data_IF_480756761008
#
_entry.id   IF_480756761008
#
_cell.length_a   1.000
_cell.length_b   1.000
_cell.length_c   1.000
_cell.angle_alpha   90.00
_cell.angle_beta   90.00
_cell.angle_gamma   90.00
#
_symmetry.space_group_name_H-M   'P 1'
#
loop_
_entity.id
_entity.type
_entity.pdbx_description
1 polymer ?
#
# COMPACT_ATOMS: atom_id res chain seq x y z
N UNK A 1 -30.26 13.70 27.12
CA UNK A 1 -30.55 14.85 26.65
C UNK A 1 -30.11 14.26 25.09
N UNK A 2 -31.33 13.80 24.43
CA UNK A 2 -31.07 13.22 22.73
C UNK A 2 -31.23 14.54 22.03
N UNK A 3 -30.30 14.75 20.87
CA UNK A 3 -30.47 15.45 19.95
C UNK A 3 -30.05 14.72 18.43
N UNK A 4 -31.31 14.53 17.93
CA UNK A 4 -31.51 13.44 16.84
C UNK A 4 -30.93 14.10 15.61
N UNK A 5 -30.25 13.22 14.52
CA UNK A 5 -30.11 13.05 13.31
C UNK A 5 -30.81 14.36 12.63
N UNK A 6 -31.15 14.90 11.47
CA UNK A 6 -32.25 15.17 10.78
C UNK A 6 -31.05 15.54 9.69
N UNK A 7 -30.67 14.48 8.39
CA UNK A 7 -30.26 14.83 6.89
C UNK A 7 -31.50 15.73 6.77
N UNK A 8 -30.38 16.59 5.41
CA UNK A 8 -30.88 17.46 4.62
C UNK A 8 -30.49 17.03 3.32
N UNK A 9 -31.03 16.38 2.71
CA UNK A 9 -30.95 16.20 1.04
C UNK A 9 -31.29 17.71 0.68
N UNK A 10 -30.35 17.41 -0.65
CA UNK A 10 -31.02 18.43 -1.86
C UNK A 10 -30.38 19.98 -1.87
N UNK A 11 -29.19 20.28 -2.65
CA UNK A 11 -29.65 20.67 -4.30
C UNK A 11 -28.24 20.53 -4.96
N UNK A 12 -28.40 20.12 -6.19
CA UNK A 12 -27.02 19.87 -7.23
C UNK A 12 -27.48 21.54 -7.80
N UNK A 13 -26.50 22.13 -8.26
CA UNK A 13 -25.92 23.33 -8.68
C UNK A 13 -24.41 23.11 -9.46
N UNK A 14 -24.66 22.16 -10.52
CA UNK A 14 -23.31 22.67 -11.82
C UNK A 14 -22.90 24.13 -12.12
N UNK A 15 -21.96 24.56 -11.98
CA UNK A 15 -21.22 25.15 -13.03
C UNK A 15 -19.92 24.15 -13.90
N UNK A 16 -19.91 23.86 -15.01
CA UNK A 16 -19.63 23.66 -15.86
C UNK A 16 -17.72 24.82 -15.73
N UNK A 17 -16.99 23.87 -15.53
CA UNK A 17 -15.62 24.64 -15.65
C UNK A 17 -14.80 23.47 -16.55
N UNK A 18 -15.27 23.98 -17.75
CA UNK A 18 -14.36 23.35 -19.04
C UNK A 18 -13.30 24.16 -18.86
N UNK A 19 -12.16 24.11 -18.63
CA UNK A 19 -10.60 24.46 -18.99
C UNK A 19 -9.61 23.43 -19.13
N UNK A 20 -9.54 22.86 -20.47
CA UNK A 20 -8.55 22.29 -21.04
C UNK A 20 -7.31 22.00 -19.72
N UNK A 21 -7.06 21.19 -19.90
CA UNK A 21 -5.53 20.21 -19.50
C UNK A 21 -5.33 19.55 -20.71
N UNK A 22 -5.21 20.73 -21.34
CA UNK A 22 -4.14 20.44 -22.37
C UNK A 22 -2.48 20.32 -21.52
N UNK A 23 -2.34 19.55 -20.58
CA UNK A 23 -1.02 18.99 -20.16
C UNK A 23 -0.45 19.09 -21.72
N UNK A 24 0.68 20.19 -21.46
CA UNK A 24 1.81 20.83 -22.24
C UNK A 24 2.24 19.32 -22.00
N UNK A 25 3.08 18.91 -23.11
CA UNK A 25 3.78 17.77 -23.30
C UNK A 25 5.04 19.34 -23.03
N UNK A 26 5.95 19.44 -22.24
CA UNK A 26 7.04 20.37 -22.59
C UNK A 26 7.97 19.55 -23.26
N UNK A 27 8.27 19.59 -24.51
CA UNK A 27 8.95 19.38 -25.04
C UNK A 27 9.96 19.95 -24.32
N UNK A 28 10.98 19.00 -23.44
CA UNK A 28 12.29 19.88 -23.15
C UNK A 28 12.81 19.41 -24.18
N UNK A 29 13.58 20.36 -24.68
CA UNK A 29 14.87 19.92 -25.79
C UNK A 29 15.91 19.24 -25.63
N UNK A 30 15.96 18.04 -26.63
CA UNK A 30 16.65 16.89 -26.33
C UNK A 30 17.96 17.32 -25.62
N UNK A 31 18.01 16.93 -24.38
CA UNK A 31 19.05 17.39 -23.25
C UNK A 31 20.10 15.76 -23.69
N UNK A 32 21.38 16.24 -24.07
CA UNK A 32 22.22 15.04 -24.43
C UNK A 32 22.64 14.74 -22.61
N UNK A 33 21.97 14.02 -22.50
CA UNK A 33 22.24 13.48 -21.19
C UNK A 33 23.52 12.26 -20.73
N UNK A 34 24.73 13.02 -20.22
CA UNK A 34 25.52 11.38 -20.04
C UNK A 34 24.84 10.60 -19.79
N UNK A 35 25.57 8.84 -20.15
CA UNK A 35 25.17 7.75 -19.16
C UNK A 35 24.77 8.02 -18.00
N UNK A 36 25.91 8.44 -17.23
CA UNK A 36 25.65 8.82 -15.62
C UNK A 36 24.35 9.22 -15.53
N UNK A 37 24.33 10.69 -15.86
CA UNK A 37 23.78 11.54 -15.95
C UNK A 37 21.67 10.39 -15.80
N UNK A 38 21.60 10.18 -16.92
CA UNK A 38 20.35 8.94 -17.23
C UNK A 38 20.55 8.07 -16.26
N UNK A 39 21.43 7.44 -15.55
CA UNK A 39 20.95 6.37 -14.15
C UNK A 39 20.92 7.48 -12.95
N UNK A 40 21.38 8.34 -12.40
CA UNK A 40 20.75 9.34 -11.87
C UNK A 40 19.44 9.50 -11.09
N UNK A 41 19.02 10.25 -12.99
CA UNK A 41 17.92 10.33 -13.12
C UNK A 41 17.18 9.23 -12.65
N UNK A 42 17.00 7.97 -13.49
CA UNK A 42 16.24 7.28 -13.55
C UNK A 42 15.80 6.56 -12.01
N UNK A 43 17.34 6.34 -10.96
CA UNK A 43 17.21 6.20 -9.30
C UNK A 43 16.26 6.84 -8.82
N UNK A 44 16.47 8.58 -8.84
CA UNK A 44 15.64 9.34 -8.08
C UNK A 44 14.04 9.27 -8.83
N UNK A 45 13.96 8.96 -9.93
CA UNK A 45 12.06 9.44 -10.10
C UNK A 45 11.77 8.06 -10.49
N UNK A 46 11.99 6.97 -10.35
CA UNK A 46 11.56 5.59 -10.81
C UNK A 46 10.52 4.96 -9.66
N UNK A 47 9.29 4.82 -10.00
CA UNK A 47 8.44 4.26 -9.19
C UNK A 47 9.07 2.74 -8.90
N UNK A 48 9.00 1.90 -9.22
CA UNK A 48 9.31 0.86 -9.02
C UNK A 48 10.38 0.57 -8.27
N UNK A 49 11.30 0.82 -8.15
CA UNK A 49 12.53 1.06 -7.35
C UNK A 49 11.88 2.30 -5.98
N UNK A 50 10.89 2.84 -6.05
CA UNK A 50 10.71 3.51 -4.74
C UNK A 50 9.69 2.43 -3.88
N UNK A 51 9.00 1.93 -4.52
CA UNK A 51 8.18 0.70 -4.41
C UNK A 51 8.69 -0.39 -3.80
N UNK A 52 10.58 -0.88 -3.94
CA UNK A 52 10.88 -1.76 -3.11
C UNK A 52 11.11 -1.58 -2.22
N UNK A 53 11.80 -0.39 -1.97
CA UNK A 53 11.71 0.57 -0.79
C UNK A 53 11.12 0.16 0.11
N UNK A 54 9.96 1.12 -0.08
CA UNK A 54 8.74 0.55 0.85
C UNK A 54 7.93 -0.62 1.19
N UNK A 55 8.51 -2.21 0.44
CA UNK A 55 8.34 -3.22 0.68
C UNK A 55 9.48 -3.42 1.67
N UNK A 56 10.62 -2.97 1.80
CA UNK A 56 11.87 -3.39 2.59
C UNK A 56 11.03 -2.89 4.04
N UNK A 57 10.62 -1.11 4.13
CA UNK A 57 10.64 -1.04 5.25
C UNK A 57 9.00 -1.56 5.72
N UNK A 58 8.34 -1.81 5.27
CA UNK A 58 7.16 -2.79 5.20
C UNK A 58 7.47 -3.96 6.08
N UNK A 59 8.82 -4.74 5.71
CA UNK A 59 8.77 -5.68 6.26
C UNK A 59 9.88 -5.88 7.48
N UNK A 60 10.24 -4.36 7.56
CA UNK A 60 10.90 -4.13 8.77
C UNK A 60 10.00 -4.04 9.96
N UNK A 61 8.91 -3.47 9.85
CA UNK A 61 7.80 -3.33 10.56
C UNK A 61 7.39 -4.58 11.03
N UNK A 62 7.23 -5.62 9.83
CA UNK A 62 6.94 -6.96 10.42
C UNK A 62 7.24 -7.60 11.16
N UNK A 63 8.92 -7.35 11.26
CA UNK A 63 9.97 -7.87 12.10
C UNK A 63 9.57 -7.34 13.94
N UNK A 64 9.44 -5.99 13.77
CA UNK A 64 9.17 -5.06 14.86
C UNK A 64 7.53 -5.56 15.55
N UNK A 65 6.89 -5.88 14.58
CA UNK A 65 5.75 -6.62 14.95
C UNK A 65 5.83 -7.96 16.00
N UNK A 66 6.90 -8.50 15.25
CA UNK A 66 7.02 -10.10 15.26
C UNK A 66 7.92 -9.85 17.20
N UNK A 67 8.28 -9.02 17.44
CA UNK A 67 9.61 -9.13 18.47
C UNK A 67 8.42 -8.39 19.66
N UNK A 68 7.03 -7.79 18.95
CA UNK A 68 6.52 -7.14 20.17
C UNK A 68 5.57 -8.18 20.77
N UNK A 69 5.57 -9.52 20.42
CA UNK A 69 5.12 -10.49 20.99
C UNK A 69 5.91 -10.65 22.38
N UNK A 70 7.12 -10.54 22.45
CA UNK A 70 8.21 -10.59 23.75
C UNK A 70 8.01 -9.22 24.89
N UNK A 71 7.00 -8.13 24.10
CA UNK A 71 7.44 -6.83 24.63
C UNK A 71 6.02 -7.14 26.41
N UNK A 72 6.69 -6.63 27.29
CA UNK A 72 4.98 -6.42 28.03
C UNK A 72 4.15 -5.47 28.04
N UNK A 73 2.75 -6.05 27.89
CA UNK A 73 1.90 -5.24 27.39
C UNK A 73 1.43 -4.99 29.07
N UNK A 74 0.61 -3.79 29.00
CA UNK A 74 -0.20 -2.92 30.04
C UNK A 74 -1.50 -2.80 29.35
N UNK A 75 -2.58 -3.20 30.28
CA UNK A 75 -3.89 -3.07 29.88
C UNK A 75 -4.53 -2.11 31.30
N UNK A 76 -5.65 -1.44 30.65
CA UNK A 76 -6.43 -0.91 31.54
C UNK A 76 -7.95 -0.82 31.02
N UNK A 77 -8.51 -1.08 31.53
CA UNK A 77 -10.11 -1.34 31.29
C UNK A 77 -11.32 -0.91 32.19
N UNK A 78 -12.20 -0.04 31.73
CA UNK A 78 -13.40 0.10 32.91
C UNK A 78 -14.51 0.52 32.29
N UNK A 79 -15.20 -0.48 32.09
CA UNK A 79 -16.74 -0.85 31.78
C UNK A 79 -18.12 0.17 32.49
N UNK A 80 -19.26 -0.10 31.98
CA UNK A 80 -20.72 0.35 32.81
C UNK A 80 -21.57 -0.81 31.71
N UNK A 81 -22.12 -1.41 32.00
CA UNK A 81 -23.11 -2.78 32.01
C UNK A 81 -23.72 -2.50 32.76
N UNK A 82 -25.45 -2.59 31.66
CA UNK A 82 -26.49 -2.06 32.26
C UNK A 82 -27.39 -3.18 32.13
N UNK A 83 -27.75 -4.29 32.20
CA UNK A 83 -28.86 -5.46 32.12
C UNK A 83 -30.22 -5.10 32.75
N UNK A 84 -31.45 -5.16 31.82
CA UNK A 84 -33.20 -5.50 32.16
C UNK A 84 -33.23 -6.70 31.47
N UNK A 85 -33.68 -7.37 32.17
CA UNK A 85 -34.18 -8.80 31.95
C UNK A 85 -35.53 -9.10 32.58
N UNK A 86 -36.62 -9.03 32.01
CA UNK A 86 -38.03 -8.95 31.60
C UNK A 86 -37.98 -10.70 31.97
N UNK A 87 -38.88 -11.08 33.05
CA UNK A 87 -39.61 -12.55 33.02
C UNK A 87 -41.50 -12.48 33.22
N UNK A 88 -41.76 -13.24 32.38
CA UNK A 88 -42.87 -13.28 32.28
C UNK A 88 -43.46 -14.54 33.44
N UNK A 89 -44.08 -14.34 34.45
CA UNK A 89 -44.93 -15.51 34.90
C UNK A 89 -45.90 -16.27 34.38
N UNK A 90 -46.39 -17.41 34.73
CA UNK A 90 -47.42 -18.03 34.25
C UNK A 90 -49.38 -17.39 34.63
N UNK A 91 -48.64 -16.51 35.93
CA UNK A 91 -49.69 -16.25 36.71
C UNK A 91 -49.96 -14.73 35.70
N UNK A 92 -49.15 -14.15 34.66
CA UNK A 92 -49.88 -12.78 34.09
C UNK A 92 -48.92 -11.98 34.79
N UNK A 93 -48.37 -12.06 35.56
CA UNK A 93 -47.04 -10.97 36.62
C UNK A 93 -46.35 -11.19 35.53
N UNK A 94 -45.03 -9.38 35.83
CA UNK A 94 -44.43 -9.63 35.02
C UNK A 94 -43.41 -8.95 36.20
N UNK A 95 -42.22 -9.25 35.78
CA UNK A 95 -41.01 -9.63 36.65
C UNK A 95 -39.93 -8.75 36.04
N UNK A 96 -39.35 -7.25 36.46
CA UNK A 96 -37.54 -6.78 35.93
C UNK A 96 -36.76 -6.74 37.12
N UNK A 97 -35.63 -7.63 36.36
CA UNK A 97 -34.81 -7.26 37.13
C UNK A 97 -33.55 -6.52 36.14
N UNK A 98 -33.25 -5.36 37.33
CA UNK A 98 -32.11 -4.62 36.50
C UNK A 98 -30.74 -5.07 37.16
N UNK A 99 -30.06 -4.69 36.44
CA UNK A 99 -28.35 -4.99 36.92
C UNK A 99 -27.79 -4.27 36.72
N UNK A 100 -26.64 -3.41 37.49
CA UNK A 100 -26.11 -2.19 37.32
C UNK A 100 -24.39 -2.72 37.17
N UNK A 101 -23.52 -2.77 36.69
CA UNK A 101 -22.37 -3.38 36.75
C UNK A 101 -21.13 -2.24 36.06
N UNK A 102 -20.60 -1.62 37.25
CA UNK A 102 -18.94 -0.50 37.15
C UNK A 102 -18.10 -1.84 37.16
N UNK A 103 -17.41 -2.31 35.91
CA UNK A 103 -15.80 -2.64 36.27
C UNK A 103 -14.76 -1.33 35.70
N UNK A 104 -13.79 -1.78 36.55
CA UNK A 104 -12.37 -1.47 36.31
C UNK A 104 -11.06 -2.07 36.46
N UNK A 105 -10.46 -2.47 35.31
CA UNK A 105 -9.46 -3.50 35.64
C UNK A 105 -8.51 -2.92 34.95
N UNK A 106 -7.44 -3.60 35.87
CA UNK A 106 -5.95 -3.17 34.72
C UNK A 106 -5.00 -4.35 34.78
N UNK A 107 -4.88 -4.32 33.49
CA UNK A 107 -3.42 -5.77 33.80
C UNK A 107 -2.65 -5.62 33.02
N UNK A 108 -1.00 -6.64 33.81
CA UNK A 108 0.58 -6.80 32.93
C UNK A 108 0.74 -8.34 32.78
N UNK A 109 0.87 -8.40 31.17
CA UNK A 109 0.76 -9.69 30.80
C UNK A 109 2.46 -9.84 29.70
N UNK A 110 2.97 -10.42 30.42
CA UNK A 110 4.56 -10.46 29.77
C UNK A 110 4.51 -12.20 29.39
N UNK A 111 5.32 -12.17 27.65
CA UNK A 111 5.71 -13.27 27.43
C UNK A 111 6.92 -13.43 27.36
N UNK A 112 8.13 -14.57 27.71
CA UNK A 112 9.23 -14.28 27.78
C UNK A 112 9.75 -15.44 26.58
N UNK A 113 10.83 -15.72 25.86
CA UNK A 113 11.42 -15.66 24.85
C UNK A 113 11.49 -17.56 24.97
N UNK A 114 11.83 -17.84 26.06
CA UNK A 114 11.79 -19.20 26.58
C UNK A 114 10.58 -19.98 26.83
N UNK A 115 9.41 -19.73 26.14
CA UNK A 115 7.83 -19.88 26.44
C UNK A 115 7.14 -19.65 27.34
N UNK A 116 7.90 -18.95 28.48
CA UNK A 116 7.03 -18.88 30.28
C UNK A 116 6.05 -17.55 29.56
N UNK A 117 4.91 -17.44 30.41
CA UNK A 117 3.66 -16.74 30.34
C UNK A 117 3.52 -16.03 31.97
N UNK A 118 4.00 -14.88 32.00
CA UNK A 118 3.23 -14.17 33.77
C UNK A 118 2.48 -13.20 33.30
N UNK A 119 1.03 -13.61 33.58
CA UNK A 119 0.11 -12.57 33.80
C UNK A 119 -0.18 -11.87 35.57
N UNK A 120 -0.92 -10.55 35.49
CA UNK A 120 -1.29 -9.88 36.41
C UNK A 120 -2.13 -8.85 36.40
N UNK A 121 -3.83 -9.70 36.86
CA UNK A 121 -4.66 -8.50 36.78
C UNK A 121 -5.48 -8.29 38.07
N UNK A 122 -5.31 -7.18 37.99
CA UNK A 122 -6.46 -6.37 38.96
C UNK A 122 -7.82 -5.94 38.44
N UNK A 123 -9.08 -6.35 39.29
CA UNK A 123 -10.12 -6.23 38.85
C UNK A 123 -11.39 -5.66 40.00
N UNK A 124 -11.70 -4.27 39.87
CA UNK A 124 -12.75 -3.92 40.59
C UNK A 124 -14.02 -4.12 40.16
N UNK A 125 -15.08 -4.32 40.56
CA UNK A 125 -16.39 -3.91 40.17
C UNK A 125 -17.83 -3.47 41.69
N UNK A 126 -18.29 -2.96 40.74
CA UNK A 126 -19.48 -2.40 41.93
C UNK A 126 -20.80 -3.04 41.15
N UNK A 127 -21.62 -3.85 41.74
CA UNK A 127 -23.20 -4.39 40.75
C UNK A 127 -24.08 -4.19 42.02
N UNK A 128 -25.18 -3.48 41.37
CA UNK A 128 -26.43 -2.86 42.29
C UNK A 128 -27.33 -3.57 41.16
N UNK A 129 -28.35 -4.74 42.17
CA UNK A 129 -29.33 -5.36 41.53
C UNK A 129 -31.19 -4.97 41.98
N UNK A 130 -31.16 -4.43 41.60
CA UNK A 130 -32.94 -4.20 41.90
C UNK A 130 -33.70 -5.01 41.24
N UNK A 131 -35.00 -5.26 42.00
CA UNK A 131 -36.20 -6.29 41.12
C UNK A 131 -36.92 -5.31 41.91
N UNK A 132 -38.12 -5.34 40.43
CA UNK A 132 -39.48 -4.60 40.32
C UNK A 132 -40.35 -5.58 39.99
N UNK A 133 -41.09 -5.77 40.76
CA UNK A 133 -42.55 -7.11 40.23
C UNK A 133 -43.89 -6.32 39.71
N UNK A 134 -44.73 -6.74 38.87
CA UNK A 134 -46.12 -5.75 39.04
C UNK A 134 -46.78 -7.23 39.09
N UNK A 135 -47.98 -7.32 39.86
CA UNK A 135 -49.09 -8.29 40.05
C UNK A 135 -49.44 -8.41 39.00
N UNK A 136 -50.08 -9.94 38.79
CA UNK A 136 -50.97 -10.03 37.99
C UNK A 136 -52.15 -9.97 38.52
N UNK A 137 -53.45 -9.87 37.55
CA UNK A 137 -54.53 -9.88 37.67
C UNK A 137 -55.23 -9.74 39.05
N UNK A 138 -55.53 -8.83 40.22
CA UNK A 138 -55.97 -8.88 41.61
C UNK A 138 -57.18 -10.55 41.92
N UNK A 139 -56.68 -11.07 41.88
CA UNK A 139 -57.86 -12.16 42.47
C UNK A 139 -58.72 -11.75 43.99
N UNK A 140 -59.62 -11.95 43.77
CA UNK A 140 -60.94 -10.69 45.30
C UNK A 140 -59.97 -11.84 46.87
N UNK A 141 -59.01 -11.06 47.44
CA UNK A 141 -58.90 -11.51 48.77
C UNK A 141 -57.07 -11.36 49.02
N UNK A 142 -56.22 -10.93 47.55
CA UNK A 142 -55.10 -10.70 48.07
C UNK A 142 -54.53 -9.10 47.50
N UNK A 143 -53.23 -8.90 48.50
CA UNK A 143 -52.81 -7.81 48.30
C UNK A 143 -51.53 -7.81 47.60
N UNK A 144 -51.75 -7.88 46.47
CA UNK A 144 -50.27 -7.90 44.75
C UNK A 144 -49.75 -7.29 45.89
N UNK A 145 -48.40 -7.83 45.99
CA UNK A 145 -46.83 -6.83 46.35
C UNK A 145 -46.47 -6.18 45.22
N UNK A 146 -46.75 -4.47 44.98
CA UNK A 146 -45.87 -3.88 44.68
C UNK A 146 -44.54 -3.85 45.24
N UNK A 147 -43.82 -4.36 45.12
CA UNK A 147 -42.10 -4.60 45.74
C UNK A 147 -41.28 -4.48 44.93
N UNK A 148 -40.67 -3.13 44.95
CA UNK A 148 -39.57 -3.01 44.33
C UNK A 148 -38.20 -3.03 45.34
N UNK A 149 -37.81 -4.28 45.52
CA UNK A 149 -36.41 -4.49 46.49
C UNK A 149 -34.60 -4.24 46.06
N UNK A 150 -34.67 -2.98 46.16
CA UNK A 150 -33.15 -2.72 45.63
C UNK A 150 -31.95 -3.46 46.77
N UNK A 151 -31.56 -4.36 45.94
CA UNK A 151 -29.79 -4.94 46.77
C UNK A 151 -29.02 -3.24 46.68
N UNK A 152 -28.39 -3.13 47.67
CA UNK A 152 -27.36 -2.18 47.57
C UNK A 152 -26.42 -2.64 47.19
N UNK A 153 -25.51 -1.70 46.62
CA UNK A 153 -24.42 -1.70 45.84
C UNK A 153 -23.12 -2.80 46.87
N UNK A 154 -23.18 -3.94 46.16
CA UNK A 154 -22.15 -5.59 45.86
C UNK A 154 -20.73 -4.37 45.83
N UNK A 155 -19.51 -3.95 46.43
CA UNK A 155 -17.94 -3.59 45.77
C UNK A 155 -17.45 -5.49 46.11
N UNK A 156 -16.31 -5.95 45.02
CA UNK A 156 -15.93 -6.39 44.47
C UNK A 156 -14.38 -6.33 44.04
N UNK A 157 -13.80 -6.74 44.62
CA UNK A 157 -12.05 -6.59 44.35
C UNK A 157 -11.36 -7.76 43.72
N UNK A 158 -10.68 -8.34 42.55
CA UNK A 158 -10.11 -9.34 42.76
C UNK A 158 -8.97 -9.46 42.02
N UNK A 159 -7.67 -9.60 42.59
CA UNK A 159 -6.67 -10.07 41.98
C UNK A 159 -5.98 -11.75 41.94
N UNK A 160 -5.97 -11.31 40.20
CA UNK A 160 -5.08 -12.22 39.60
C UNK A 160 -4.02 -12.58 39.42
N UNK A 161 -3.39 -13.60 39.92
CA UNK A 161 -1.75 -13.52 39.31
C UNK A 161 -1.35 -15.27 38.71
N UNK A 162 -1.17 -15.39 37.12
CA UNK A 162 -1.12 -16.34 37.00
C UNK A 162 0.65 -17.13 36.17
N UNK A 163 1.06 -17.81 36.14
CA UNK A 163 2.56 -18.29 35.40
C UNK A 163 1.81 -19.17 34.92
N UNK A 164 2.18 -19.25 33.55
CA UNK A 164 2.27 -20.85 32.58
C UNK A 164 3.00 -21.01 32.32
N UNK A 165 3.68 -22.30 32.32
CA UNK A 165 5.46 -22.49 32.24
C UNK A 165 5.06 -24.06 31.16
N UNK A 166 5.32 -23.80 29.86
CA UNK A 166 5.57 -25.09 29.07
C UNK A 166 6.66 -25.99 29.08
N UNK A 167 6.48 -27.09 29.83
CA UNK A 167 7.31 -27.68 30.49
C UNK A 167 8.40 -28.98 28.95
N UNK A 168 7.57 -29.33 28.19
CA UNK A 168 8.09 -30.17 26.98
C UNK A 168 7.77 -29.39 25.69
N UNK A 169 6.53 -29.32 25.18
CA UNK A 169 5.81 -28.81 23.82
C UNK A 169 5.92 -27.08 24.09
N UNK A 170 6.35 -26.49 22.77
CA UNK A 170 6.74 -25.25 23.00
C UNK A 170 7.60 -24.64 24.29
N UNK A 171 8.57 -25.29 24.97
CA UNK A 171 9.66 -25.25 25.52
C UNK A 171 11.02 -24.58 25.13
N UNK A 172 11.53 -23.63 25.22
CA UNK A 172 12.79 -23.34 24.18
C UNK A 172 12.23 -22.15 23.49
N UNK A 173 13.78 -21.62 23.05
CA UNK A 173 14.08 -20.16 22.15
C UNK A 173 12.96 -20.64 20.53
N UNK A 174 13.80 -21.68 19.89
CA UNK A 174 13.34 -22.21 18.47
C UNK A 174 12.07 -22.04 18.08
N UNK A 175 11.15 -22.63 18.76
CA UNK A 175 9.87 -22.53 18.77
C UNK A 175 9.31 -21.12 18.84
N UNK A 176 9.34 -20.62 19.66
CA UNK A 176 8.86 -19.54 20.40
C UNK A 176 9.26 -18.18 19.57
N UNK A 177 10.47 -18.06 19.10
CA UNK A 177 11.24 -17.34 18.18
C UNK A 177 11.56 -17.10 16.92
N UNK A 178 10.76 -18.40 16.17
CA UNK A 178 10.47 -19.32 14.86
C UNK A 178 9.66 -17.91 14.25
N UNK A 179 8.63 -17.29 14.34
CA UNK A 179 7.96 -16.00 13.96
C UNK A 179 8.92 -14.94 13.61
N UNK A 180 9.85 -14.37 14.60
CA UNK A 180 10.79 -13.30 14.29
C UNK A 180 12.03 -13.77 13.19
N UNK A 181 12.17 -15.06 13.51
CA UNK A 181 13.17 -15.61 12.64
C UNK A 181 12.73 -15.33 11.16
N UNK A 182 11.14 -15.60 10.59
CA UNK A 182 11.03 -16.19 9.43
C UNK A 182 10.49 -14.72 9.01
N UNK A 183 9.97 -13.51 9.98
CA UNK A 183 9.96 -12.16 9.66
C UNK A 183 11.69 -11.74 9.00
N UNK A 184 12.30 -11.73 9.87
CA UNK A 184 13.77 -11.34 9.78
C UNK A 184 14.49 -12.23 8.41
N UNK A 185 14.31 -13.47 7.82
CA UNK A 185 14.19 -13.68 6.75
C UNK A 185 13.30 -13.56 5.59
N UNK A 186 11.96 -12.69 5.47
CA UNK A 186 11.18 -11.91 4.84
C UNK A 186 11.81 -10.72 4.49
N UNK A 187 12.47 -10.26 5.36
CA UNK A 187 13.51 -8.62 5.43
C UNK A 187 13.78 -8.70 4.66
N UNK A 188 15.26 -9.98 4.71
CA UNK A 188 16.28 -10.28 4.20
C UNK A 188 15.98 -10.27 2.47
N UNK A 189 15.32 -11.33 2.28
CA UNK A 189 14.25 -11.07 1.04
C UNK A 189 13.87 -10.41 0.26
N UNK A 190 13.30 -9.21 1.19
CA UNK A 190 12.77 -8.05 0.56
C UNK A 190 13.87 -6.85 0.00
N UNK A 191 15.11 -6.78 1.08
CA UNK A 191 16.37 -6.27 0.55
C UNK A 191 16.80 -6.78 -0.96
N UNK A 192 17.15 -8.21 -0.68
CA UNK A 192 17.36 -8.60 -2.03
C UNK A 192 16.60 -8.45 -3.75
N UNK A 193 15.00 -8.55 -3.28
CA UNK A 193 14.40 -8.02 -4.30
C UNK A 193 14.53 -6.73 -4.69
N UNK A 194 14.78 -5.86 -3.48
CA UNK A 194 15.00 -4.54 -4.07
C UNK A 194 16.32 -4.25 -5.13
N UNK A 195 17.72 -4.45 -4.57
CA UNK A 195 19.03 -4.92 -5.19
C UNK A 195 18.05 -5.73 -6.63
N UNK A 196 17.98 -6.77 -6.81
CA UNK A 196 17.12 -7.45 -8.26
C UNK A 196 16.14 -5.91 -9.19
N UNK A 197 15.82 -5.24 -8.30
CA UNK A 197 14.73 -4.25 -9.19
C UNK A 197 15.56 -2.96 -9.35
N UNK A 198 16.51 -2.78 -8.42
CA UNK A 198 17.88 -1.87 -9.10
C UNK A 198 18.92 -1.91 -10.31
N UNK A 199 19.17 -3.45 -10.22
CA UNK A 199 19.70 -4.40 -11.42
C UNK A 199 19.18 -4.47 -12.35
N UNK A 200 17.56 -4.51 -12.39
CA UNK A 200 17.10 -5.16 -13.68
C UNK A 200 17.20 -2.92 -14.11
N UNK A 201 16.44 -2.20 -13.40
CA UNK A 201 16.67 -0.70 -13.96
C UNK A 201 17.55 -0.38 -14.42
N UNK A 202 18.99 -1.10 -13.50
CA UNK A 202 19.55 0.07 -14.87
C UNK A 202 20.39 -0.84 -15.90
N UNK A 203 20.02 -2.11 -16.11
CA UNK A 203 20.32 -2.84 -16.92
C UNK A 203 19.36 -2.33 -18.36
N UNK A 204 18.07 -1.70 -17.74
CA UNK A 204 16.83 -1.03 -19.13
C UNK A 204 17.16 0.16 -18.96
N UNK A 205 17.66 1.29 -18.39
CA UNK A 205 18.36 2.41 -18.36
C UNK A 205 19.45 2.48 -19.60
N UNK A 206 20.60 1.78 -19.32
CA UNK A 206 21.45 1.43 -20.05
C UNK A 206 21.30 0.85 -21.48
N UNK A 207 20.27 -0.45 -21.55
CA UNK A 207 20.46 -0.28 -22.77
C UNK A 207 19.25 0.31 -23.59
N UNK A 208 18.64 1.08 -22.82
CA UNK A 208 17.76 2.04 -23.80
C UNK A 208 18.81 3.20 -24.11
N UNK A 209 19.30 3.74 -23.16
CA UNK A 209 20.89 4.61 -23.76
C UNK A 209 21.70 4.51 -24.63
N UNK A 210 22.51 3.09 -24.39
CA UNK A 210 23.00 2.97 -25.86
C UNK A 210 22.34 2.67 -26.80
N UNK A 211 20.88 1.99 -27.62
CA UNK A 211 20.06 1.97 -28.00
C UNK A 211 19.38 3.40 -28.60
N UNK A 212 19.13 4.40 -27.92
CA UNK A 212 19.15 5.74 -29.01
C UNK A 212 20.48 6.08 -29.16
N UNK A 213 21.80 6.11 -28.91
CA UNK A 213 23.00 6.29 -29.15
C UNK A 213 23.58 5.64 -30.83
N UNK A 214 23.15 4.54 -30.24
CA UNK A 214 23.43 3.53 -31.68
C UNK A 214 22.27 4.35 -33.30
N UNK A 215 21.49 4.32 -32.78
CA UNK A 215 20.20 5.00 -33.39
C UNK A 215 20.83 6.59 -34.23
N UNK A 216 21.15 7.62 -34.10
CA UNK A 216 21.63 8.70 -33.44
C UNK A 216 23.23 8.39 -34.51
N UNK A 217 23.80 7.22 -34.05
CA UNK A 217 25.10 7.00 -34.49
C UNK A 217 24.95 6.30 -36.32
N UNK A 218 23.59 6.20 -36.40
CA UNK A 218 23.29 4.86 -37.91
C UNK A 218 22.24 6.06 -38.13
N UNK A 219 21.74 7.04 -37.65
CA UNK A 219 21.01 8.10 -38.62
C UNK A 219 22.32 9.18 -39.57
N UNK A 220 23.62 9.12 -38.39
CA UNK A 220 24.35 10.17 -39.22
C UNK A 220 25.46 9.48 -40.24
N UNK A 221 25.25 8.25 -40.11
CA UNK A 221 26.40 7.54 -41.22
C UNK A 221 25.41 7.03 -42.38
N UNK A 222 24.08 7.11 -41.97
CA UNK A 222 23.15 6.86 -43.53
C UNK A 222 22.84 8.36 -44.04
N UNK A 223 23.20 9.60 -43.56
CA UNK A 223 23.27 10.95 -43.76
C UNK A 223 24.27 11.34 -44.94
N UNK A 224 25.91 10.82 -44.11
CA UNK A 224 27.30 10.99 -44.91
C UNK A 224 26.55 9.87 -46.22
N UNK A 225 26.24 9.05 -46.40
CA UNK A 225 26.36 7.89 -47.47
C UNK A 225 25.43 9.01 -48.29
N UNK A 226 24.27 9.43 -48.18
CA UNK A 226 23.23 9.97 -48.71
C UNK A 226 24.17 11.09 -49.45
N UNK A 227 24.97 11.79 -48.74
CA UNK A 227 25.43 13.30 -49.19
C UNK A 227 26.66 12.60 -50.26
N UNK A 228 27.05 11.64 -50.16
CA UNK A 228 28.21 11.14 -51.05
C UNK A 228 27.83 10.82 -52.11
N UNK A 229 26.75 10.30 -52.33
CA UNK A 229 25.95 9.71 -52.99
C UNK A 229 25.21 10.72 -54.08
N UNK A 230 24.89 12.04 -53.73
CA UNK A 230 24.16 13.43 -54.15
C UNK A 230 25.59 14.05 -55.09
N UNK A 231 26.93 13.56 -54.00
CA UNK A 231 28.20 14.69 -54.93
C UNK A 231 28.22 13.59 -56.16
N UNK A 232 28.33 12.22 -55.99
CA UNK A 232 28.49 11.42 -57.29
C UNK A 232 27.66 11.55 -58.54
N UNK A 233 26.49 11.90 -57.85
CA UNK A 233 24.95 12.07 -58.88
C UNK A 233 25.37 13.45 -59.45
N UNK A 234 25.95 14.68 -58.87
CA UNK A 234 26.21 15.70 -59.48
C UNK A 234 27.17 15.54 -60.44
N UNK A 235 28.43 15.07 -59.68
CA UNK A 235 29.66 14.78 -60.51
C UNK A 235 29.70 14.39 -62.04
N UNK A 236 28.48 13.54 -62.33
CA UNK A 236 27.96 12.39 -63.15
C UNK A 236 26.93 13.09 -63.92
N UNK A 237 25.78 13.94 -63.49
CA UNK A 237 25.55 15.23 -64.52
C UNK A 237 26.34 15.90 -65.01
N UNK A 238 27.34 16.57 -64.56
CA UNK A 238 28.45 17.71 -65.24
C UNK A 238 29.17 16.41 -65.98
N UNK A 239 29.52 15.37 -66.19
CA UNK A 239 30.00 14.25 -67.23
C UNK A 239 29.54 14.40 -68.27
N UNK A 240 28.32 14.01 -68.31
CA UNK A 240 27.21 13.92 -69.18
C UNK A 240 27.07 15.30 -69.70
N UNK A 241 26.91 16.88 -69.40
CA UNK A 241 27.00 17.81 -70.13
C UNK A 241 28.47 18.14 -70.60
N UNK A 242 28.79 17.92 -70.29
CA UNK A 242 30.62 17.50 -70.91
C UNK A 242 30.50 16.75 -72.30
N UNK A 243 29.41 15.65 -72.38
CA UNK A 243 29.18 14.62 -73.61
C UNK A 243 30.69 13.49 -73.42
N UNK A 244 30.84 12.87 -71.89
CA UNK A 244 31.62 12.27 -71.73
C UNK A 244 31.19 10.94 -70.98
N UNK A 245 29.94 10.69 -70.75
CA UNK A 245 29.13 9.95 -69.61
C UNK A 245 27.83 9.85 -70.48
N UNK A 246 27.09 8.55 -70.96
CA UNK A 246 25.41 8.11 -71.25
C UNK A 246 24.80 8.89 -70.15
N UNK A 247 23.42 9.53 -70.55
CA UNK A 247 22.40 9.74 -69.82
C UNK A 247 21.78 8.54 -69.16
N UNK A 248 21.88 7.42 -69.58
CA UNK A 248 21.56 6.34 -68.98
C UNK A 248 22.46 5.86 -67.31
N UNK A 249 23.34 6.53 -67.15
CA UNK A 249 24.25 6.16 -66.12
C UNK A 249 23.70 7.05 -65.08
N UNK A 250 22.77 8.37 -65.55
CA UNK A 250 22.33 9.60 -64.27
C UNK A 250 21.11 8.53 -63.32
N UNK A 251 20.42 8.27 -64.59
CA UNK A 251 19.02 7.60 -63.66
C UNK A 251 19.62 6.17 -62.62
N UNK A 252 21.10 5.54 -62.86
CA UNK A 252 21.31 4.76 -62.21
C UNK A 252 21.62 5.13 -60.52
N UNK A 253 22.54 6.39 -60.95
CA UNK A 253 22.62 7.21 -59.33
C UNK A 253 21.32 7.55 -58.59
N UNK A 254 20.67 8.63 -59.82
CA UNK A 254 19.02 9.09 -59.22
C UNK A 254 18.30 8.03 -58.28
N UNK A 255 18.34 7.08 -58.78
CA UNK A 255 17.74 5.42 -58.01
C UNK A 255 18.48 5.50 -56.83
N UNK A 256 19.33 5.60 -57.20
CA UNK A 256 20.32 4.78 -55.69
C UNK A 256 20.60 6.06 -54.58
N UNK A 257 20.27 7.35 -54.93
CA UNK A 257 19.78 8.47 -54.15
C UNK A 257 18.64 8.71 -53.72
N UNK A 258 17.51 7.73 -54.47
CA UNK A 258 16.12 8.08 -54.14
C UNK A 258 16.38 6.72 -53.13
N UNK A 259 17.08 5.76 -53.55
CA UNK A 259 17.16 4.04 -52.00
C UNK A 259 17.53 5.03 -50.60
N UNK A 260 18.28 5.64 -51.04
CA UNK A 260 19.01 6.15 -49.45
C UNK A 260 18.14 7.71 -48.95
N UNK A 261 17.33 8.38 -49.37
CA UNK A 261 16.27 9.29 -49.04
C UNK A 261 15.37 8.48 -48.26
N UNK A 262 14.87 7.62 -49.24
CA UNK A 262 14.06 6.51 -48.77
C UNK A 262 13.93 6.04 -47.24
N UNK A 263 15.39 5.43 -46.99
CA UNK A 263 15.79 5.23 -45.67
C UNK A 263 16.18 6.02 -44.65
N UNK A 264 16.68 6.80 -45.23
CA UNK A 264 16.78 7.54 -44.33
C UNK A 264 15.51 8.36 -43.47
N UNK A 265 14.33 8.73 -44.43
CA UNK A 265 12.73 9.05 -43.83
C UNK A 265 12.55 7.60 -42.90
N UNK A 266 12.60 6.71 -43.20
CA UNK A 266 12.30 5.46 -42.08
C UNK A 266 13.27 5.69 -40.97
N UNK A 267 14.49 5.70 -40.99
CA UNK A 267 15.05 6.05 -39.85
C UNK A 267 14.84 7.26 -39.35
N UNK A 268 14.45 8.29 -39.24
CA UNK A 268 13.98 9.75 -38.45
C UNK A 268 12.57 9.40 -38.26
N UNK A 269 11.65 8.60 -38.74
CA UNK A 269 10.47 8.41 -37.95
C UNK A 269 10.74 7.32 -36.55
N UNK A 270 11.32 6.54 -36.82
CA UNK A 270 12.12 5.76 -35.70
C UNK A 270 12.60 6.56 -34.86
N UNK A 271 13.76 7.15 -34.68
CA UNK A 271 14.41 8.38 -34.03
C UNK A 271 12.96 9.26 -33.11
N UNK A 272 12.35 9.50 -34.25
CA UNK A 272 11.36 10.72 -34.04
C UNK A 272 10.88 9.62 -32.77
N UNK A 273 9.81 8.60 -33.27
CA UNK A 273 8.88 7.97 -32.25
C UNK A 273 9.92 7.53 -30.28
N UNK A 274 10.92 7.43 -30.91
CA UNK A 274 11.27 7.05 -29.30
C UNK A 274 12.15 8.13 -28.61
N UNK A 275 12.39 9.15 -28.59
CA UNK A 275 12.55 10.73 -28.52
C UNK A 275 12.11 11.48 -27.74
N UNK A 276 10.64 11.45 -27.40
CA UNK A 276 9.24 11.11 -27.29
C UNK A 276 9.06 10.41 -25.88
#
# INVERSE_FOLDING_TARGET
MTRRRTLRLARVAIPSLGVLLLSQFASAAPRKLSERQTVELAIKDNPSLQASLLDVEQSEAEVDSAEGIFTPTFSADAGYTHTTNPRAGSDGSYTFTKSDVWTVGSGLDHRLPWGTAVGFRLEGARSTTSFSGTAGAATAGGLGGLGSTESGPIYSLTGRASIVHPLLRGSGRDVNEAPIRTAKLSKTAAERSRDQAASSLLQDVLNGYWELWYQDRAEDIERQARDTAKRQRDEADQRIKAGALAPVELLSYETRLAQLDQSLVSTEAVTKQRSV
#
